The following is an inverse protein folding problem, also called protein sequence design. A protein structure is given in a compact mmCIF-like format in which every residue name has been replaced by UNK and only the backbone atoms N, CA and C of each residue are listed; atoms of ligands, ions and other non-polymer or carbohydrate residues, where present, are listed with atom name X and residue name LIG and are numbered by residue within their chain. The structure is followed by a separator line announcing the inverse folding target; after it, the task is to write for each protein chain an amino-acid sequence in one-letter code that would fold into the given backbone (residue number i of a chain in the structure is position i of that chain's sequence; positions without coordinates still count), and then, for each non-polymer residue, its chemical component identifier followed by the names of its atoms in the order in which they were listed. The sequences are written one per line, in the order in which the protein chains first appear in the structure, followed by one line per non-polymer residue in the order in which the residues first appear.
data_IF_697660052917
#
_entry.id   IF_697660052917
#
_cell.length_a   1.000
_cell.length_b   1.000
_cell.length_c   1.000
_cell.angle_alpha   90.00
_cell.angle_beta   90.00
_cell.angle_gamma   90.00
#
_symmetry.space_group_name_H-M   'P 1'
#
loop_
_entity.id
_entity.type
_entity.pdbx_description
1 polymer ?
#
# COMPACT_ATOMS: atom_id res chain seq x y z
N UNK A 1 19.00 24.14 0.09
CA UNK A 1 18.05 24.00 0.93
C UNK A 1 17.61 22.39 0.77
N UNK A 2 17.71 22.24 2.20
CA UNK A 2 17.43 20.28 2.13
C UNK A 2 16.20 20.28 2.69
N UNK A 3 15.19 19.45 1.42
CA UNK A 3 13.83 19.07 2.01
C UNK A 3 13.20 18.58 3.15
N UNK A 4 12.62 18.96 3.41
CA UNK A 4 11.93 18.06 4.73
C UNK A 4 10.54 17.38 4.08
N UNK A 5 10.29 15.95 4.42
CA UNK A 5 9.39 15.17 4.02
C UNK A 5 8.58 15.03 5.22
N UNK A 6 7.26 15.36 4.15
CA UNK A 6 5.70 15.62 5.01
C UNK A 6 5.35 14.19 5.10
N UNK A 7 4.20 14.04 6.07
CA UNK A 7 3.60 12.67 6.35
C UNK A 7 1.98 12.80 5.39
N UNK A 8 2.07 11.82 4.98
CA UNK A 8 0.35 11.89 4.54
C UNK A 8 -0.67 10.83 5.55
N UNK A 9 -1.10 11.82 6.10
CA UNK A 9 -2.14 11.23 7.41
C UNK A 9 -3.37 12.22 6.96
N UNK A 10 -4.24 11.46 7.82
CA UNK A 10 -5.61 12.06 7.99
C UNK A 10 -6.25 13.16 6.65
N UNK A 11 -5.90 12.03 5.39
CA UNK A 11 -6.52 12.66 4.35
C UNK A 11 -5.56 13.71 3.67
N UNK A 12 -4.60 14.59 3.99
CA UNK A 12 -3.32 15.82 4.10
C UNK A 12 -1.88 15.43 4.66
N UNK A 13 -1.26 16.15 3.91
CA UNK A 13 0.15 16.55 4.05
C UNK A 13 0.30 17.32 5.11
N UNK A 14 1.10 16.58 6.37
CA UNK A 14 1.62 17.68 7.22
C UNK A 14 2.87 17.54 7.71
N UNK A 15 3.64 18.39 8.01
CA UNK A 15 5.28 18.03 8.75
C UNK A 15 5.06 17.90 10.23
N UNK A 16 6.28 16.99 10.44
CA UNK A 16 6.62 17.26 12.18
C UNK A 16 6.58 18.15 12.78
N UNK A 17 6.62 18.30 14.36
CA UNK A 17 6.51 19.73 14.70
C UNK A 17 8.12 19.63 15.74
N UNK A 18 9.11 18.68 15.21
CA UNK A 18 9.88 18.60 16.14
C UNK A 18 11.45 18.83 15.32
N UNK A 19 12.36 18.51 15.70
CA UNK A 19 14.19 18.28 15.17
C UNK A 19 13.80 17.33 14.37
N UNK A 20 13.97 17.48 12.89
CA UNK A 20 14.05 16.78 12.16
C UNK A 20 15.64 15.33 12.57
N UNK A 21 15.30 14.48 11.73
CA UNK A 21 16.38 13.41 11.48
C UNK A 21 16.54 13.72 10.24
N UNK A 22 17.87 13.82 10.06
CA UNK A 22 18.49 13.71 8.98
C UNK A 22 18.82 12.12 8.38
N UNK A 23 18.26 12.17 7.09
CA UNK A 23 18.32 10.96 6.02
C UNK A 23 19.68 11.43 5.17
N UNK A 24 20.65 10.37 4.94
CA UNK A 24 21.99 10.61 4.16
C UNK A 24 21.73 9.58 3.49
N UNK A 25 22.81 10.25 2.10
CA UNK A 25 23.33 9.60 1.44
C UNK A 25 24.31 8.12 1.84
N UNK A 26 23.89 7.12 1.42
CA UNK A 26 25.10 6.09 2.15
C UNK A 26 26.54 5.95 1.20
N UNK A 27 26.61 6.45 0.25
CA UNK A 27 27.64 6.66 -0.35
C UNK A 27 28.46 8.11 -0.11
N UNK A 28 28.07 8.96 0.06
CA UNK A 28 29.02 10.18 -0.02
C UNK A 28 28.65 10.76 1.75
N UNK A 29 27.52 10.61 2.52
CA UNK A 29 27.61 10.84 3.36
C UNK A 29 26.18 12.43 3.73
N UNK A 30 26.07 12.68 2.05
CA UNK A 30 25.49 13.98 2.28
C UNK A 30 23.74 13.81 2.81
N UNK A 31 23.42 15.10 3.25
CA UNK A 31 21.57 15.08 3.75
C UNK A 31 21.08 15.54 2.48
N UNK A 32 20.44 14.29 2.20
CA UNK A 32 19.35 14.35 0.93
C UNK A 32 17.85 14.59 1.62
N UNK A 33 17.43 14.71 2.66
CA UNK A 33 16.23 14.85 3.26
C UNK A 33 16.43 15.27 4.74
N UNK A 34 15.16 15.68 5.05
CA UNK A 34 15.08 15.68 6.89
C UNK A 34 13.53 14.85 6.85
N UNK A 35 13.52 14.17 8.17
CA UNK A 35 12.19 13.49 8.55
C UNK A 35 11.89 13.52 9.64
N UNK A 36 10.31 13.63 10.16
CA UNK A 36 10.39 13.75 11.63
C UNK A 36 8.69 12.96 11.35
N UNK A 37 8.44 12.33 12.69
CA UNK A 37 6.97 11.67 12.84
C UNK A 37 6.48 11.98 14.25
N UNK A 38 7.08 12.95 15.06
CA UNK A 38 7.16 13.99 16.43
C UNK A 38 6.30 14.75 16.16
N UNK A 39 4.83 14.58 16.92
CA UNK A 39 3.30 15.48 17.32
C UNK A 39 2.66 15.31 16.29
N UNK A 40 2.60 13.68 15.40
CA UNK A 40 1.39 13.01 15.01
C UNK A 40 0.62 11.75 16.40
N UNK A 41 -0.85 12.15 16.21
CA UNK A 41 -1.22 11.01 16.84
C UNK A 41 -1.84 9.89 15.81
N UNK A 42 -0.95 9.21 16.16
CA UNK A 42 -0.64 8.02 15.81
C UNK A 42 -2.38 6.71 16.36
N UNK A 43 -3.08 6.80 16.79
CA UNK A 43 -4.33 6.65 17.34
C UNK A 43 -5.52 7.06 16.61
N UNK A 44 -5.47 8.69 16.56
CA UNK A 44 -6.02 9.40 15.48
C UNK A 44 -6.23 8.86 13.92
N UNK A 45 -4.76 8.58 13.24
CA UNK A 45 -4.18 7.59 11.79
C UNK A 45 -5.16 6.88 11.84
N UNK A 46 -4.67 5.88 12.51
CA UNK A 46 -5.34 4.66 13.05
C UNK A 46 -7.22 4.75 12.72
N UNK A 47 -7.61 5.30 13.71
CA UNK A 47 -9.02 5.52 13.44
C UNK A 47 -9.33 6.23 12.16
N UNK A 48 -8.96 7.07 11.80
CA UNK A 48 -9.07 7.63 9.99
C UNK A 48 -8.69 6.49 8.92
N UNK A 49 -7.79 5.40 9.20
CA UNK A 49 -7.82 4.55 8.63
C UNK A 49 -8.85 3.95 8.28
N UNK A 50 -9.17 3.54 9.67
CA UNK A 50 -10.46 2.44 9.99
C UNK A 50 -11.50 2.99 9.21
N UNK A 51 -12.09 4.28 10.11
CA UNK A 51 -13.47 5.22 9.82
C UNK A 51 -13.87 5.27 8.38
N UNK A 52 -12.40 5.61 7.57
CA UNK A 52 -12.43 6.63 5.83
C UNK A 52 -12.04 5.10 5.50
N UNK A 53 -10.70 4.83 4.96
CA UNK A 53 -10.01 4.10 3.93
C UNK A 53 -10.96 2.84 4.00
N UNK A 54 -11.22 2.12 5.34
CA UNK A 54 -11.94 1.10 5.42
C UNK A 54 -13.29 0.52 4.55
N UNK A 55 -14.21 1.52 5.11
CA UNK A 55 -15.50 1.46 4.18
C UNK A 55 -15.48 1.64 2.89
N UNK A 56 -14.78 2.48 2.07
CA UNK A 56 -14.67 3.33 1.11
C UNK A 56 -14.04 1.57 0.35
N UNK A 57 -12.84 0.85 0.94
CA UNK A 57 -12.15 -0.46 0.24
C UNK A 57 -12.89 -1.47 0.20
N UNK A 58 -13.65 -1.78 1.16
CA UNK A 58 -14.22 -2.64 1.50
C UNK A 58 -15.66 -2.78 0.70
N UNK A 59 -16.44 -1.70 0.34
CA UNK A 59 -17.74 -1.43 -0.39
C UNK A 59 -17.21 -2.30 -1.94
N UNK A 60 -15.82 -2.00 -2.23
CA UNK A 60 -15.30 -2.18 -3.99
C UNK A 60 -15.29 -4.03 -3.48
N UNK A 61 -15.70 -4.39 -4.83
CA UNK A 61 -15.55 -6.11 -5.27
C UNK A 61 -13.87 -6.12 -5.12
N UNK A 62 -13.27 -7.52 -5.28
CA UNK A 62 -12.14 -7.89 -5.50
C UNK A 62 -11.78 -7.98 -6.57
N UNK A 63 -12.69 -7.71 -7.82
CA UNK A 63 -12.38 -7.05 -8.96
C UNK A 63 -11.93 -5.51 -9.12
N UNK A 64 -13.00 -5.08 -8.93
CA UNK A 64 -12.23 -3.34 -8.50
C UNK A 64 -11.30 -3.23 -8.45
N UNK A 65 -10.61 -3.98 -6.99
CA UNK A 65 -9.37 -3.69 -5.94
C UNK A 65 -8.29 -4.06 -6.92
N UNK A 66 -8.61 -4.99 -7.54
CA UNK A 66 -7.51 -5.88 -8.50
C UNK A 66 -7.59 -5.00 -9.54
N UNK A 67 -8.47 -4.22 -9.99
CA UNK A 67 -8.11 -3.10 -11.48
C UNK A 67 -7.32 -1.80 -10.71
N UNK A 68 -7.73 -1.45 -9.81
CA UNK A 68 -6.71 -0.16 -8.76
C UNK A 68 -5.95 -1.02 -8.43
N UNK A 69 -4.81 -1.91 -8.28
CA UNK A 69 -4.20 -2.34 -8.32
C UNK A 69 -3.16 -2.25 -9.33
N UNK A 70 -3.51 -2.59 -10.47
CA UNK A 70 -3.13 -2.75 -11.82
C UNK A 70 -2.92 -1.17 -11.95
N UNK A 71 -3.98 -0.11 -11.79
CA UNK A 71 -3.74 0.77 -12.08
C UNK A 71 -2.32 1.81 -11.79
N UNK A 72 -2.23 1.87 -9.87
CA UNK A 72 -1.12 1.73 -9.49
C UNK A 72 0.11 1.53 -9.64
N UNK A 73 -0.12 -0.16 -10.51
CA UNK A 73 1.29 -0.86 -10.52
C UNK A 73 1.65 0.02 -12.24
N UNK A 74 1.42 0.11 -13.34
CA UNK A 74 1.47 1.25 -14.33
C UNK A 74 1.82 2.73 -13.87
N UNK A 75 0.83 3.23 -13.14
CA UNK A 75 1.78 4.57 -12.76
C UNK A 75 2.59 4.85 -11.86
N UNK A 76 3.22 3.33 -10.95
CA UNK A 76 4.59 3.55 -10.43
C UNK A 76 5.63 3.12 -11.54
N UNK A 77 5.31 2.48 -12.87
CA UNK A 77 5.92 1.82 -13.97
C UNK A 77 6.14 3.13 -14.38
N UNK A 78 5.70 3.82 -14.71
CA UNK A 78 5.56 5.51 -15.81
C UNK A 78 6.82 6.44 -14.67
N UNK A 79 7.06 5.91 -13.60
CA UNK A 79 7.63 6.61 -12.91
C UNK A 79 9.26 6.47 -12.43
N UNK A 80 9.67 4.85 -12.81
CA UNK A 80 10.23 4.01 -11.96
C UNK A 80 12.07 4.58 -12.08
N UNK A 81 12.14 5.73 -13.29
CA UNK A 81 13.67 6.27 -13.37
C UNK A 81 13.78 7.13 -11.88
N UNK A 82 12.81 7.78 -11.40
CA UNK A 82 12.88 8.72 -10.69
C UNK A 82 12.98 7.78 -9.52
N UNK A 83 12.78 6.46 -8.97
CA UNK A 83 12.84 6.06 -7.84
C UNK A 83 14.28 5.28 -8.12
N UNK A 84 14.88 4.96 -9.21
CA UNK A 84 16.27 5.15 -9.43
C UNK A 84 17.19 5.57 -8.90
N UNK A 85 17.00 6.84 -9.72
CA UNK A 85 17.61 8.32 -8.87
C UNK A 85 17.34 8.29 -7.39
N UNK A 86 16.83 7.94 -6.94
CA UNK A 86 16.48 7.60 -5.10
C UNK A 86 16.91 6.65 -4.73
N UNK A 87 17.28 5.61 -5.40
CA UNK A 87 17.81 4.56 -4.85
C UNK A 87 19.21 4.21 -5.36
N UNK A 88 19.83 4.99 -5.91
CA UNK A 88 21.48 4.92 -5.86
C UNK A 88 21.79 6.03 -4.86
N UNK A 89 20.81 6.56 -4.13
CA UNK A 89 21.38 7.55 -2.95
C UNK A 89 21.12 6.18 -1.64
N UNK A 90 20.86 5.42 -1.76
CA UNK A 90 20.81 4.20 -0.84
C UNK A 90 22.30 3.22 -1.08
N UNK A 91 23.19 3.61 -1.71
CA UNK A 91 23.97 2.86 -2.36
C UNK A 91 24.07 1.51 -2.47
N UNK A 92 22.52 1.25 -3.22
CA UNK A 92 22.66 0.18 -4.44
C UNK A 92 23.34 0.20 -5.81
N UNK A 93 23.34 -0.93 -6.47
CA UNK A 93 23.59 -0.57 -7.69
C UNK A 93 22.27 -0.66 -8.32
N UNK A 94 22.29 -0.33 -9.53
CA UNK A 94 20.83 -0.62 -10.82
C UNK A 94 20.40 -2.17 -10.51
N UNK A 95 21.03 -3.25 -10.59
CA UNK A 95 20.58 -4.41 -10.06
C UNK A 95 20.14 -4.59 -8.84
N UNK A 96 20.46 -4.37 -7.98
CA UNK A 96 20.16 -4.04 -6.81
C UNK A 96 18.64 -3.44 -6.37
N UNK A 97 18.87 -2.19 -7.00
CA UNK A 97 17.84 -1.36 -6.82
C UNK A 97 16.50 -2.10 -8.02
N UNK A 98 16.50 -2.89 -8.79
CA UNK A 98 15.84 -3.35 -9.66
C UNK A 98 14.62 -4.77 -9.09
N UNK A 99 15.74 -5.17 -7.87
CA UNK A 99 14.60 -6.03 -6.91
C UNK A 99 13.45 -5.36 -6.32
N UNK A 100 14.02 -4.08 -5.67
CA UNK A 100 13.04 -3.63 -5.02
C UNK A 100 11.67 -2.73 -5.77
N UNK A 101 12.32 -2.23 -6.34
CA UNK A 101 11.76 -1.17 -7.51
C UNK A 101 10.73 -2.06 -8.64
N UNK A 102 10.97 -3.03 -9.34
CA UNK A 102 10.70 -3.76 -10.46
C UNK A 102 9.85 -5.14 -9.63
N UNK A 103 10.64 -4.83 -8.72
CA UNK A 103 9.83 -6.53 -7.90
C UNK A 103 8.87 -6.30 -6.90
N UNK A 104 8.92 -4.74 -6.32
CA UNK A 104 7.83 -4.35 -5.89
C UNK A 104 6.49 -3.78 -7.48
N UNK A 105 6.79 -3.63 -8.01
CA UNK A 105 5.69 -3.06 -9.32
C UNK A 105 5.21 -4.54 -9.61
N UNK A 106 6.06 -5.41 -9.91
CA UNK A 106 5.59 -6.72 -10.33
C UNK A 106 4.91 -7.35 -9.67
N UNK A 107 5.15 -7.34 -8.27
CA UNK A 107 4.10 -7.61 -6.72
C UNK A 107 2.96 -7.00 -6.90
N UNK A 108 2.89 -5.72 -7.08
CA UNK A 108 1.38 -5.15 -7.57
C UNK A 108 0.41 -6.55 -8.93
N UNK A 109 1.28 -6.16 -9.93
CA UNK A 109 0.66 -7.04 -10.89
C UNK A 109 0.40 -8.18 -10.89
N UNK A 110 1.27 -8.95 -10.13
CA UNK A 110 0.44 -9.95 -9.69
C UNK A 110 -0.42 -10.62 -8.74
N UNK A 111 -0.62 -9.56 -7.59
CA UNK A 111 -1.58 -9.49 -7.26
C UNK A 111 -2.96 -8.68 -8.01
N UNK A 112 -3.09 -8.08 -8.74
CA UNK A 112 -4.12 -7.44 -9.56
C UNK A 112 -4.55 -8.51 -10.72
N UNK A 113 -3.61 -9.63 -10.95
CA UNK A 113 -4.18 -10.91 -11.43
C UNK A 113 -4.74 -12.00 -10.53
N UNK A 114 -4.77 -12.01 -9.81
CA UNK A 114 -5.06 -12.78 -8.94
C UNK A 114 -7.05 -12.78 -8.64
N UNK A 115 -7.24 -11.51 -8.73
CA UNK A 115 -8.59 -11.17 -8.85
C UNK A 115 -9.41 -11.80 -9.78
N UNK A 116 -8.88 -12.75 -10.78
CA UNK A 116 -9.85 -13.70 -11.58
C UNK A 116 -9.97 -15.24 -11.03
N UNK A 117 -9.35 -14.85 -9.82
CA UNK A 117 -9.58 -16.46 -9.16
C UNK A 117 -10.57 -15.91 -7.60
N UNK A 118 -11.08 -14.55 -7.96
CA UNK A 118 -11.81 -14.24 -6.45
C UNK A 118 -13.21 -13.82 -7.33
N UNK A 119 -14.50 -13.82 -6.65
CA UNK A 119 -15.65 -13.24 -7.10
C UNK A 119 -15.73 -11.80 -7.17
N UNK A 120 -16.33 -11.18 -8.22
CA UNK A 120 -17.07 -10.30 -8.07
C UNK A 120 -18.43 -9.53 -7.19
N UNK A 121 -17.57 -9.92 -5.98
CA UNK A 121 -18.19 -9.54 -5.16
C UNK A 121 -17.14 -8.58 -3.82
N UNK A 122 -17.90 -8.23 -3.06
CA UNK A 122 -17.05 -7.43 -1.87
C UNK A 122 -16.36 -8.35 -0.93
N UNK A 123 -17.19 -9.49 -0.68
CA UNK A 123 -16.72 -10.79 0.16
C UNK A 123 -16.91 -11.73 -0.51
N UNK A 124 -15.50 -12.97 -0.11
CA UNK A 124 -15.29 -14.03 -0.55
C UNK A 124 -16.71 -15.49 -0.07
N UNK A 125 -16.58 -16.54 -0.11
CA UNK A 125 -17.23 -17.35 0.22
C UNK A 125 -16.53 -18.74 0.18
N UNK A 126 -16.47 -19.06 1.47
CA UNK A 126 -15.46 -20.23 1.80
C UNK A 126 -16.07 -21.42 2.18
N UNK A 127 -15.58 -22.46 1.15
CA UNK A 127 -16.17 -23.87 1.01
C UNK A 127 -17.42 -23.80 0.75
N UNK A 128 -18.15 -25.17 0.66
CA UNK A 128 -19.75 -25.05 0.22
C UNK A 128 -20.80 -25.08 1.20
N UNK A 129 -21.81 -25.11 1.19
CA UNK A 129 -22.74 -24.50 2.23
C UNK A 129 -22.78 -26.06 3.06
N UNK A 130 -23.10 -25.36 4.42
CA UNK A 130 -23.23 -26.69 5.43
C UNK A 130 -24.75 -26.82 5.84
N UNK A 131 -25.03 -28.04 5.49
CA UNK A 131 -27.20 -28.00 5.86
C UNK A 131 -27.12 -27.87 7.48
N UNK A 132 -27.78 -27.12 7.64
CA UNK A 132 -28.37 -27.20 9.28
C UNK A 132 -29.68 -28.04 9.41
N UNK A 133 -30.34 -28.40 8.58
CA UNK A 133 -31.67 -29.17 8.84
C UNK A 133 -31.48 -30.50 7.68
N UNK A 134 -32.44 -31.56 8.60
CA UNK A 134 -33.06 -32.85 7.97
C UNK A 134 -33.34 -32.96 6.53
N UNK A 135 -34.45 -31.67 6.29
CA UNK A 135 -34.52 -31.97 5.04
C UNK A 135 -34.65 -31.25 4.42
N UNK A 136 -32.90 -30.33 4.12
CA UNK A 136 -32.38 -29.42 3.18
C UNK A 136 -32.75 -27.90 3.12
N UNK A 137 -34.35 -27.29 4.48
CA UNK A 137 -34.79 -26.49 4.11
C UNK A 137 -34.04 -24.92 5.17
N UNK A 138 -32.68 -25.55 5.15
CA UNK A 138 -32.21 -24.60 6.35
C UNK A 138 -30.11 -25.10 6.00
N UNK A 139 -29.51 -23.70 5.88
CA UNK A 139 -28.03 -24.47 5.37
C UNK A 139 -27.67 -22.95 6.15
N UNK A 140 -26.31 -23.19 6.66
CA UNK A 140 -25.24 -21.88 6.87
C UNK A 140 -23.79 -21.95 5.65
N UNK A 141 -23.32 -20.97 5.29
CA UNK A 141 -22.84 -20.55 4.60
C UNK A 141 -21.07 -19.49 5.40
N UNK A 142 -20.31 -19.73 5.40
CA UNK A 142 -19.00 -19.07 5.53
C UNK A 142 -18.49 -18.30 4.47
N UNK A 143 -18.47 -16.61 4.93
CA UNK A 143 -18.26 -15.95 4.08
C UNK A 143 -16.59 -15.26 4.89
#
# INVERSE_FOLDING_TARGET
MTPTLENYTLGRWAAGAADPYELLDASTGEVIALANTEGFDFAEILAYGRRVGNPALRKMTFHERGRMLKALAFHLQEKKELFYELSYRSGATRADSWIDIEGGIGNLFANASLRRKFPDKPFYVEGEPVGLSKGGTFMAQHL
#
